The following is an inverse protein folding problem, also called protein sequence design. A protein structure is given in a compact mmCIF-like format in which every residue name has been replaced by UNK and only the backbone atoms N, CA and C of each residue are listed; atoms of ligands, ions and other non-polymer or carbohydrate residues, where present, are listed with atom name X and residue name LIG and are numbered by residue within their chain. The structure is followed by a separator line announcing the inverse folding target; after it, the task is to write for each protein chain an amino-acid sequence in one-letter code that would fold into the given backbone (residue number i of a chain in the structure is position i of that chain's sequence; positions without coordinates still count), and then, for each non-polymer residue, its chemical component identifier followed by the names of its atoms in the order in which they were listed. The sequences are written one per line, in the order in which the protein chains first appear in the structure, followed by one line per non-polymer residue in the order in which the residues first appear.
data_IF_381492108599
#
_entry.id   IF_381492108599
#
_cell.length_a   1.000
_cell.length_b   1.000
_cell.length_c   1.000
_cell.angle_alpha   90.00
_cell.angle_beta   90.00
_cell.angle_gamma   90.00
#
_symmetry.space_group_name_H-M   'P 1'
#
loop_
_entity.id
_entity.type
_entity.pdbx_description
1 polymer ?
#
# COMPACT_ATOMS: atom_id res chain seq x y z
N UNK A 1 8.31 48.04 6.63
CA UNK A 1 9.06 47.60 7.34
C UNK A 1 9.83 46.29 6.46
N UNK A 2 10.42 46.34 5.47
CA UNK A 2 11.35 45.19 4.88
C UNK A 2 12.20 44.22 5.71
N UNK A 3 12.22 43.11 6.35
CA UNK A 3 13.10 42.59 7.03
C UNK A 3 13.70 41.10 6.07
N UNK A 4 14.97 41.43 5.47
CA UNK A 4 15.72 40.62 4.66
C UNK A 4 15.76 39.53 4.41
N UNK A 5 15.68 38.68 3.30
CA UNK A 5 15.84 37.59 2.43
C UNK A 5 17.96 37.67 2.20
N UNK A 6 18.48 37.01 3.12
CA UNK A 6 19.96 36.39 2.33
C UNK A 6 20.03 34.89 1.67
N UNK A 7 20.31 35.48 0.18
CA UNK A 7 20.91 34.35 -0.17
C UNK A 7 22.42 35.29 -0.80
N UNK A 8 23.85 34.73 -0.34
CA UNK A 8 24.87 34.62 -1.56
C UNK A 8 25.76 33.44 -0.53
N UNK A 9 26.27 32.79 -0.58
CA UNK A 9 27.91 32.71 -1.59
C UNK A 9 28.38 31.29 -1.97
N UNK A 10 28.10 31.55 -3.73
CA UNK A 10 28.56 30.70 -4.31
C UNK A 10 30.24 30.35 -4.30
N UNK A 11 31.00 29.48 -4.50
CA UNK A 11 32.30 29.03 -4.77
C UNK A 11 32.09 27.54 -5.38
N UNK A 12 32.67 27.59 -6.46
CA UNK A 12 33.00 26.76 -7.30
C UNK A 12 34.53 26.48 -7.49
N UNK A 13 35.18 25.22 -7.13
CA UNK A 13 35.92 24.65 -7.47
C UNK A 13 36.08 23.21 -7.83
N UNK A 14 36.15 23.05 -8.98
CA UNK A 14 36.88 21.23 -9.88
C UNK A 14 37.73 21.20 -9.62
N UNK A 15 38.16 19.88 -9.20
CA UNK A 15 39.26 19.05 -9.57
C UNK A 15 39.31 17.41 -8.66
N UNK A 16 38.98 16.23 -8.87
CA UNK A 16 39.71 15.43 -8.52
C UNK A 16 39.13 13.47 -8.80
N UNK A 17 39.73 13.34 -9.87
CA UNK A 17 38.86 11.95 -10.53
C UNK A 17 39.54 10.90 -9.40
N UNK A 18 39.09 9.78 -9.32
CA UNK A 18 39.21 9.24 -8.54
C UNK A 18 38.14 7.39 -8.89
N UNK A 19 38.93 6.91 -9.91
CA UNK A 19 38.20 5.95 -10.21
C UNK A 19 38.63 4.53 -9.53
N UNK A 20 37.41 3.38 -9.80
CA UNK A 20 38.19 1.67 -9.58
C UNK A 20 38.36 1.53 -8.28
N UNK A 21 37.23 0.22 -7.63
CA UNK A 21 37.38 -0.66 -6.70
C UNK A 21 35.92 -1.28 -6.76
N UNK A 22 36.09 -2.84 -7.33
CA UNK A 22 34.74 -3.15 -7.34
C UNK A 22 34.41 -4.19 -5.84
N UNK A 23 33.09 -3.59 -5.85
CA UNK A 23 32.22 -4.36 -4.53
C UNK A 23 32.17 -5.97 -5.15
N UNK A 24 33.21 -6.48 -4.60
CA UNK A 24 32.65 -7.96 -4.44
C UNK A 24 31.56 -8.55 -3.55
N UNK A 25 31.19 -9.18 -4.28
CA UNK A 25 29.37 -9.30 -3.61
C UNK A 25 29.72 -11.12 -2.81
N UNK A 26 28.84 -10.67 -1.94
CA UNK A 26 28.54 -12.43 -1.09
C UNK A 26 26.85 -12.21 -0.75
N UNK A 27 26.57 -13.07 -1.97
CA UNK A 27 25.58 -13.53 -2.42
C UNK A 27 25.71 -14.94 -1.64
N UNK A 28 24.72 -15.25 -0.72
CA UNK A 28 25.42 -16.40 0.05
C UNK A 28 24.08 -16.92 -0.35
N UNK A 29 24.23 -18.14 -1.52
CA UNK A 29 23.57 -18.77 -1.73
C UNK A 29 23.58 -20.79 -1.38
N UNK A 30 23.24 -21.02 0.19
CA UNK A 30 23.09 -22.45 0.59
C UNK A 30 21.57 -22.04 1.18
N UNK A 31 21.05 -23.39 0.19
CA UNK A 31 19.62 -23.87 1.13
C UNK A 31 19.81 -25.30 0.05
N UNK A 32 20.58 -26.14 0.55
CA UNK A 32 21.12 -27.36 -0.09
C UNK A 32 20.70 -28.37 1.32
N UNK A 33 19.35 -28.97 1.10
CA UNK A 33 18.96 -30.37 1.01
C UNK A 33 18.90 -30.39 3.07
N UNK A 34 18.22 -31.93 3.65
CA UNK A 34 18.16 -32.92 2.99
C UNK A 34 16.18 -33.02 2.84
N UNK A 35 15.41 -33.64 2.18
CA UNK A 35 14.33 -33.83 1.78
C UNK A 35 14.14 -35.17 2.72
N UNK A 36 13.11 -34.97 3.76
CA UNK A 36 12.52 -35.76 4.67
C UNK A 36 11.16 -36.33 4.22
N UNK A 37 11.11 -37.36 3.80
CA UNK A 37 9.87 -37.98 3.42
C UNK A 37 9.40 -39.23 4.60
N UNK A 38 7.80 -38.85 5.46
CA UNK A 38 7.20 -39.76 6.10
C UNK A 38 6.22 -39.35 5.60
N UNK A 39 5.16 -40.41 6.09
CA UNK A 39 4.28 -41.23 4.69
C UNK A 39 2.42 -40.90 4.40
N UNK A 40 2.73 -41.27 3.41
CA UNK A 40 1.23 -41.78 3.01
C UNK A 40 0.97 -43.30 3.59
N UNK A 41 -0.26 -43.52 4.01
CA UNK A 41 -0.93 -44.59 3.58
C UNK A 41 -2.51 -44.90 5.11
N UNK A 42 -3.46 -45.02 4.02
CA UNK A 42 -4.53 -45.01 4.63
C UNK A 42 -5.78 -45.46 3.96
N UNK A 43 -6.14 -46.42 2.87
CA UNK A 43 -7.39 -46.85 2.26
C UNK A 43 -7.53 -47.68 2.93
N UNK A 44 -9.35 -47.46 3.20
CA UNK A 44 -10.52 -48.23 2.93
C UNK A 44 -11.40 -48.18 4.04
N UNK A 45 -12.44 -49.23 4.07
CA UNK A 45 -13.61 -48.51 2.48
C UNK A 45 -14.92 -48.68 3.88
N UNK A 46 -16.06 -48.23 3.04
CA UNK A 46 -17.77 -49.01 3.56
C UNK A 46 -18.38 -48.01 3.86
N UNK A 47 -19.18 -47.20 3.51
CA UNK A 47 -20.42 -46.41 3.98
C UNK A 47 -21.45 -47.17 3.41
N UNK A 48 -22.96 -47.34 3.78
CA UNK A 48 -23.72 -47.67 2.41
C UNK A 48 -24.64 -46.48 1.40
N UNK A 49 -24.47 -47.42 0.02
CA UNK A 49 -25.34 -46.42 -0.46
C UNK A 49 -26.83 -46.37 -0.34
N UNK A 50 -27.58 -45.61 0.08
CA UNK A 50 -28.83 -45.16 0.37
C UNK A 50 -29.15 -44.95 -1.19
N UNK A 51 -29.71 -45.85 -2.16
CA UNK A 51 -30.69 -45.38 -3.13
C UNK A 51 -31.80 -44.65 -3.02
N UNK A 52 -31.97 -43.25 -3.09
CA UNK A 52 -33.13 -42.97 -3.02
C UNK A 52 -33.17 -42.44 -4.76
N UNK A 53 -33.73 -43.42 -5.54
CA UNK A 53 -34.24 -43.00 -7.08
C UNK A 53 -35.13 -42.11 -7.01
N UNK A 54 -34.76 -40.43 -7.08
CA UNK A 54 -35.28 -39.31 -7.18
C UNK A 54 -36.14 -39.71 -8.66
N UNK A 55 -37.39 -39.51 -8.73
CA UNK A 55 -37.58 -39.43 -10.76
C UNK A 55 -36.91 -38.71 -11.18
N UNK A 56 -36.40 -38.38 -12.00
CA UNK A 56 -35.81 -38.07 -13.43
C UNK A 56 -37.30 -37.19 -13.88
N UNK A 57 -37.37 -35.89 -13.32
CA UNK A 57 -38.65 -35.48 -14.12
C UNK A 57 -38.30 -34.47 -14.68
N UNK A 58 -38.37 -33.82 -16.08
CA UNK A 58 -38.39 -32.92 -16.92
C UNK A 58 -37.40 -31.99 -16.63
N UNK A 59 -36.71 -32.19 -17.89
CA UNK A 59 -36.20 -30.62 -18.59
C UNK A 59 -37.69 -29.81 -18.60
N UNK A 60 -37.10 -28.59 -18.13
CA UNK A 60 -37.62 -27.64 -18.48
C UNK A 60 -36.82 -26.40 -18.68
N UNK A 61 -36.44 -26.12 -19.46
CA UNK A 61 -35.99 -24.41 -19.77
C UNK A 61 -36.58 -23.76 -18.98
N UNK A 62 -35.60 -23.47 -17.70
CA UNK A 62 -35.90 -22.30 -16.93
C UNK A 62 -35.31 -20.80 -17.87
N UNK A 63 -36.27 -20.06 -18.62
CA UNK A 63 -35.73 -18.96 -18.53
C UNK A 63 -35.40 -18.04 -18.33
N UNK A 64 -33.92 -17.64 -17.48
CA UNK A 64 -33.24 -16.48 -17.14
C UNK A 64 -33.44 -16.17 -15.53
N UNK A 65 -32.40 -17.15 -15.21
CA UNK A 65 -31.33 -16.34 -14.08
C UNK A 65 -31.72 -17.41 -12.69
N UNK A 66 -30.75 -17.25 -12.01
CA UNK A 66 -30.45 -18.35 -11.32
C UNK A 66 -30.33 -17.62 -9.93
N UNK A 67 -30.75 -16.61 -10.03
CA UNK A 67 -31.38 -15.33 -9.03
C UNK A 67 -29.64 -14.27 -8.43
N UNK A 68 -29.79 -13.24 -7.73
CA UNK A 68 -28.82 -12.15 -7.92
C UNK A 68 -27.92 -12.73 -6.49
N UNK A 69 -26.40 -12.61 -6.83
CA UNK A 69 -25.32 -12.65 -5.77
C UNK A 69 -24.57 -11.62 -5.72
N UNK A 70 -23.80 -11.59 -4.32
CA UNK A 70 -22.67 -10.75 -4.00
C UNK A 70 -21.44 -11.28 -4.16
N UNK A 71 -20.14 -10.53 -4.49
CA UNK A 71 -18.83 -10.43 -3.86
C UNK A 71 -18.38 -9.42 -3.18
N UNK A 72 -17.90 -9.83 -2.19
CA UNK A 72 -17.17 -8.58 -1.03
C UNK A 72 -18.05 -7.79 -0.87
N UNK A 73 -19.46 -7.64 -1.72
CA UNK A 73 -20.37 -5.92 -1.64
C UNK A 73 -20.74 -5.98 -3.38
N UNK A 74 -19.94 -6.30 -3.87
CA UNK A 74 -20.29 -5.89 -5.37
C UNK A 74 -21.51 -6.51 -6.03
N UNK A 75 -22.52 -6.32 -6.42
CA UNK A 75 -23.43 -6.97 -6.72
C UNK A 75 -23.09 -7.83 -8.04
N UNK A 76 -23.86 -9.46 -8.49
CA UNK A 76 -23.53 -9.94 -9.45
C UNK A 76 -25.08 -10.89 -9.65
N UNK A 77 -24.91 -11.31 -10.93
CA UNK A 77 -25.83 -12.50 -11.01
C UNK A 77 -25.33 -14.53 -11.32
N UNK A 78 -26.49 -14.66 -10.72
CA UNK A 78 -25.38 -16.01 -10.99
C UNK A 78 -26.36 -16.70 -12.37
N UNK A 79 -25.16 -17.02 -12.90
CA UNK A 79 -25.07 -17.21 -14.67
C UNK A 79 -24.15 -18.56 -15.02
N UNK A 80 -23.88 -19.04 -16.12
CA UNK A 80 -23.21 -20.08 -16.43
C UNK A 80 -21.97 -19.45 -16.73
N UNK A 81 -20.81 -20.14 -16.23
CA UNK A 81 -19.07 -19.54 -16.44
C UNK A 81 -19.02 -19.44 -17.53
N UNK A 82 -19.72 -20.32 -18.80
CA UNK A 82 -19.38 -20.03 -20.37
C UNK A 82 -19.86 -18.62 -21.09
N UNK A 83 -21.17 -18.36 -20.46
CA UNK A 83 -22.21 -16.98 -20.67
C UNK A 83 -21.39 -15.77 -19.78
N UNK A 84 -20.83 -16.01 -18.76
CA UNK A 84 -20.14 -14.56 -18.05
C UNK A 84 -19.29 -13.98 -18.56
N UNK A 85 -19.57 -12.79 -19.12
CA UNK A 85 -18.68 -11.77 -19.64
C UNK A 85 -17.59 -11.07 -19.04
N UNK A 86 -17.44 -11.76 -17.57
CA UNK A 86 -17.52 -10.89 -16.21
C UNK A 86 -16.19 -11.65 -15.47
N UNK A 87 -16.20 -11.82 -13.98
CA UNK A 87 -15.61 -12.85 -13.00
C UNK A 87 -16.38 -13.58 -12.38
N UNK A 88 -15.92 -14.60 -12.90
CA UNK A 88 -17.18 -15.94 -11.97
C UNK A 88 -16.01 -16.61 -11.03
N UNK A 89 -17.11 -16.49 -9.83
CA UNK A 89 -16.88 -16.60 -8.49
C UNK A 89 -17.66 -17.57 -7.56
N UNK A 90 -17.51 -18.94 -7.58
CA UNK A 90 -17.67 -20.25 -7.44
C UNK A 90 -18.57 -19.88 -5.68
N UNK A 91 -19.68 -21.34 -5.70
CA UNK A 91 -20.13 -21.35 -4.20
C UNK A 91 -21.17 -20.25 -3.57
N UNK A 92 -21.38 -19.47 -4.47
CA UNK A 92 -22.21 -18.10 -3.79
C UNK A 92 -23.17 -18.49 -5.19
N UNK A 93 -23.80 -19.18 -6.07
CA UNK A 93 -24.96 -19.45 -6.01
C UNK A 93 -25.83 -20.56 -6.24
N UNK A 94 -26.65 -20.98 -5.99
CA UNK A 94 -27.81 -22.13 -6.28
C UNK A 94 -27.42 -22.93 -7.39
N UNK A 95 -27.59 -24.30 -7.65
CA UNK A 95 -27.50 -25.33 -8.27
C UNK A 95 -25.94 -25.92 -9.15
N UNK A 96 -26.11 -25.95 -9.88
CA UNK A 96 -24.92 -27.00 -10.53
C UNK A 96 -23.47 -26.14 -10.62
N UNK A 97 -22.94 -27.02 -10.78
CA UNK A 97 -20.77 -26.25 -10.80
C UNK A 97 -20.77 -25.14 -11.63
N UNK A 98 -21.25 -24.95 -12.86
CA UNK A 98 -20.85 -24.07 -13.72
C UNK A 98 -22.02 -22.99 -13.61
N UNK A 99 -22.82 -23.03 -12.74
CA UNK A 99 -23.45 -21.55 -12.28
C UNK A 99 -22.88 -21.29 -11.08
N UNK A 100 -21.87 -19.68 -11.66
CA UNK A 100 -21.33 -19.18 -10.60
C UNK A 100 -21.55 -17.49 -10.49
N UNK A 101 -21.25 -16.90 -9.40
CA UNK A 101 -21.31 -15.88 -9.20
C UNK A 101 -21.09 -14.91 -10.37
N UNK A 102 -21.34 -14.29 -11.31
CA UNK A 102 -20.63 -13.56 -12.40
C UNK A 102 -20.39 -12.32 -12.00
N UNK A 103 -19.58 -11.44 -11.70
CA UNK A 103 -19.49 -10.04 -11.66
C UNK A 103 -19.16 -9.11 -12.78
N UNK A 104 -19.61 -8.25 -13.26
CA UNK A 104 -19.26 -7.25 -13.96
C UNK A 104 -17.57 -7.06 -14.69
N UNK A 105 -17.11 -7.67 -14.14
CA UNK A 105 -15.61 -7.63 -13.85
C UNK A 105 -15.07 -6.29 -13.74
N UNK A 106 -15.82 -5.36 -13.05
CA UNK A 106 -15.45 -4.27 -12.69
C UNK A 106 -15.37 -4.42 -10.77
N UNK A 107 -15.25 -5.99 -10.51
CA UNK A 107 -13.74 -5.78 -9.60
C UNK A 107 -12.78 -5.84 -10.34
N UNK A 108 -12.03 -4.44 -10.43
CA UNK A 108 -11.06 -3.47 -11.07
C UNK A 108 -10.37 -4.47 -11.54
N UNK A 109 -10.82 -4.73 -12.83
CA UNK A 109 -9.26 -4.97 -13.63
C UNK A 109 -7.75 -3.21 -13.53
N UNK A 110 -6.70 -3.72 -12.78
CA UNK A 110 -5.92 -2.61 -12.21
C UNK A 110 -5.71 -2.32 -13.62
N UNK A 111 -6.64 -0.63 -13.66
CA UNK A 111 -6.19 0.02 -15.07
C UNK A 111 -4.84 0.55 -14.40
N UNK A 112 -3.68 0.90 -15.06
CA UNK A 112 -2.20 1.24 -14.54
C UNK A 112 -2.42 2.81 -14.76
N UNK A 113 -3.68 3.46 -16.16
CA UNK A 113 -4.03 4.90 -16.01
C UNK A 113 -4.80 5.32 -14.60
N UNK A 114 -5.04 4.38 -14.37
CA UNK A 114 -6.01 5.07 -12.83
C UNK A 114 -4.89 5.53 -11.71
N UNK A 115 -5.49 6.67 -11.61
CA UNK A 115 -4.99 7.77 -10.62
C UNK A 115 -5.71 8.06 -9.24
N UNK A 116 -6.13 7.21 -8.56
CA UNK A 116 -6.92 8.00 -7.21
C UNK A 116 -6.37 8.64 -6.65
N UNK A 117 -6.82 9.98 -6.14
CA UNK A 117 -6.52 10.76 -5.37
C UNK A 117 -6.90 10.68 -4.27
N UNK A 118 -6.93 9.91 -3.36
CA UNK A 118 -7.91 9.58 -2.04
C UNK A 118 -6.96 10.96 -1.13
N UNK A 119 -6.20 11.47 -1.24
CA UNK A 119 -5.77 12.87 -0.31
C UNK A 119 -6.34 13.87 -1.09
N UNK A 120 -7.58 14.35 -1.64
CA UNK A 120 -8.12 15.12 -2.47
C UNK A 120 -8.77 15.84 -1.31
N UNK A 121 -8.68 17.13 -1.21
CA UNK A 121 -9.10 18.24 -0.39
C UNK A 121 -8.54 18.01 1.05
N UNK A 122 -8.09 17.25 1.49
CA UNK A 122 -6.96 17.22 2.98
C UNK A 122 -6.15 18.62 2.92
N UNK A 123 -5.38 18.87 4.29
CA UNK A 123 -4.44 20.06 3.86
C UNK A 123 -4.62 20.04 5.35
N UNK A 124 -2.72 20.83 5.63
CA UNK A 124 -2.27 20.56 6.86
C UNK A 124 -3.13 21.21 7.53
N UNK A 125 -3.04 20.76 9.34
CA UNK A 125 -3.78 21.16 10.37
C UNK A 125 -2.67 22.38 10.92
N UNK A 126 -2.87 23.31 11.59
CA UNK A 126 -2.30 24.29 12.33
C UNK A 126 -1.06 23.30 13.13
N UNK A 127 0.33 24.21 13.20
CA UNK A 127 1.79 23.71 14.30
C UNK A 127 0.99 23.64 15.45
N UNK A 128 2.04 23.31 16.06
CA UNK A 128 1.81 23.72 17.57
C UNK A 128 3.09 24.06 17.58
N UNK A 129 3.45 25.11 18.80
CA UNK A 129 4.27 25.92 19.55
C UNK A 129 4.91 26.90 18.25
N UNK A 130 6.21 27.10 18.05
CA UNK A 130 6.77 27.55 17.20
C UNK A 130 7.05 27.03 15.78
N UNK A 131 6.29 25.66 15.88
CA UNK A 131 6.17 25.33 14.00
C UNK A 131 5.35 25.49 13.31
N UNK A 132 5.76 25.28 12.11
CA UNK A 132 5.04 25.52 10.44
C UNK A 132 3.96 24.45 11.03
N UNK A 133 2.65 25.10 9.98
CA UNK A 133 1.55 23.90 9.68
C UNK A 133 1.93 22.39 9.78
N UNK A 134 1.01 21.62 9.82
CA UNK A 134 1.35 20.26 9.88
C UNK A 134 2.57 19.81 11.09
N UNK A 135 3.31 20.72 11.94
CA UNK A 135 4.50 20.39 12.38
C UNK A 135 4.06 20.01 13.80
N UNK A 136 5.20 19.57 14.67
CA UNK A 136 5.23 19.70 15.85
C UNK A 136 6.73 19.84 16.59
N UNK A 137 7.00 20.43 18.03
CA UNK A 137 7.78 20.74 18.62
C UNK A 137 8.71 18.51 18.91
N UNK A 138 9.59 18.72 18.81
CA UNK A 138 10.43 17.48 19.06
C UNK A 138 12.07 18.32 19.34
N UNK A 139 12.19 18.54 20.70
CA UNK A 139 13.32 19.53 21.24
C UNK A 139 13.94 20.79 20.24
N UNK A 140 14.61 20.52 19.64
CA UNK A 140 14.93 21.75 19.11
C UNK A 140 14.73 22.02 17.48
N UNK A 141 14.26 21.08 16.70
CA UNK A 141 13.57 21.23 15.50
C UNK A 141 12.19 20.74 15.58
N UNK A 142 11.49 21.38 14.25
CA UNK A 142 10.03 20.86 14.11
C UNK A 142 10.05 19.30 12.92
N UNK A 143 9.04 18.70 13.40
CA UNK A 143 9.35 17.53 12.47
C UNK A 143 7.62 17.29 12.24
N UNK A 144 6.82 16.52 11.27
CA UNK A 144 5.45 16.49 10.59
C UNK A 144 5.17 15.74 11.43
N UNK A 145 3.90 15.90 11.81
CA UNK A 145 2.71 15.14 12.84
C UNK A 145 2.36 13.98 12.11
N UNK A 146 2.22 13.90 10.79
CA UNK A 146 1.62 12.96 10.10
C UNK A 146 2.76 12.56 9.08
N UNK A 147 2.82 11.31 8.40
CA UNK A 147 3.67 11.37 7.19
C UNK A 147 3.12 12.22 6.20
N UNK A 148 4.40 12.39 5.20
CA UNK A 148 4.32 12.81 3.74
C UNK A 148 3.08 12.81 2.89
N UNK A 149 2.57 13.50 2.27
CA UNK A 149 1.63 13.33 1.41
C UNK A 149 1.60 14.01 0.84
N UNK A 150 1.77 13.93 -1.07
CA UNK A 150 2.06 14.90 -1.97
C UNK A 150 0.78 15.66 -2.52
N UNK A 151 0.85 16.93 -2.53
CA UNK A 151 0.42 17.84 -3.37
C UNK A 151 0.74 18.45 -4.74
N UNK A 152 0.05 18.74 -6.12
CA UNK A 152 0.63 19.34 -7.51
C UNK A 152 0.53 20.68 -7.20
N UNK A 153 1.93 21.49 -7.04
CA UNK A 153 1.85 22.60 -7.21
C UNK A 153 2.41 23.60 -8.79
N UNK A 154 1.89 24.79 -8.42
CA UNK A 154 2.49 25.75 -9.79
C UNK A 154 2.95 26.81 -9.08
N UNK A 155 3.35 27.86 -9.95
CA UNK A 155 3.82 29.17 -9.21
C UNK A 155 3.00 30.13 -8.28
N UNK A 156 2.02 29.53 -7.97
CA UNK A 156 0.54 30.32 -7.30
C UNK A 156 0.64 29.56 -5.96
N UNK A 157 0.94 28.15 -6.43
CA UNK A 157 1.12 27.15 -5.05
C UNK A 157 0.08 25.85 -5.03
N UNK A 158 -0.39 25.07 -3.97
CA UNK A 158 -0.96 24.00 -4.27
C UNK A 158 -2.26 24.08 -5.83
N UNK A 159 -2.11 23.24 -6.35
CA UNK A 159 -3.26 23.21 -7.62
C UNK A 159 -4.50 21.81 -7.38
N UNK A 160 -3.75 20.77 -6.56
CA UNK A 160 -4.77 19.68 -6.32
C UNK A 160 -3.48 18.81 -5.41
N UNK A 161 -4.36 17.47 -5.43
CA UNK A 161 -3.45 16.49 -4.47
C UNK A 161 -2.54 15.40 -5.74
N UNK A 162 -1.77 14.79 -5.60
CA UNK A 162 -1.38 13.67 -6.14
C UNK A 162 -1.48 11.96 -5.41
N UNK A 163 -1.49 11.36 -6.26
CA UNK A 163 -1.91 9.90 -5.78
C UNK A 163 -0.69 9.66 -5.29
N UNK A 164 -1.08 8.68 -4.37
CA UNK A 164 -0.12 7.95 -3.46
C UNK A 164 0.64 6.72 -3.65
N UNK A 165 0.07 6.50 -4.88
CA UNK A 165 0.73 5.05 -5.34
C UNK A 165 0.82 5.56 -6.73
N UNK A 166 1.66 6.45 -6.96
CA UNK A 166 2.47 6.55 -8.12
C UNK A 166 3.66 7.54 -8.05
N UNK A 167 4.43 7.27 -8.46
CA UNK A 167 5.78 7.87 -8.51
C UNK A 167 5.92 9.82 -9.28
N UNK A 168 6.10 10.78 -8.56
CA UNK A 168 5.78 11.97 -9.22
C UNK A 168 7.02 12.75 -10.54
N UNK A 169 7.07 11.93 -11.29
CA UNK A 169 8.35 11.69 -12.53
C UNK A 169 7.94 12.63 -12.81
N UNK A 170 8.77 13.65 -13.00
CA UNK A 170 8.49 14.78 -14.01
C UNK A 170 7.70 15.73 -13.49
N UNK A 171 7.12 15.53 -12.32
CA UNK A 171 5.70 16.43 -11.97
C UNK A 171 6.71 17.47 -10.47
N UNK A 172 6.56 18.53 -10.47
CA UNK A 172 5.85 19.46 -9.97
C UNK A 172 5.55 19.25 -8.65
N UNK A 173 5.74 18.96 -7.38
CA UNK A 173 4.70 18.61 -6.07
C UNK A 173 5.38 19.25 -5.11
N UNK A 174 4.42 19.35 -3.85
CA UNK A 174 5.24 19.84 -2.38
C UNK A 174 4.85 18.51 -1.59
N UNK A 175 5.59 18.79 -0.47
CA UNK A 175 4.97 17.94 0.55
C UNK A 175 4.27 18.39 1.45
N UNK A 176 3.01 17.88 1.96
CA UNK A 176 2.06 18.12 2.99
C UNK A 176 2.18 17.01 4.26
N UNK A 177 1.73 17.44 5.56
CA UNK A 177 1.49 16.46 6.25
C UNK A 177 0.45 16.61 6.68
N UNK A 178 -0.55 16.13 7.39
CA UNK A 178 -2.34 16.17 7.04
C UNK A 178 -2.81 14.52 7.70
N UNK A 179 -3.53 15.09 8.77
CA UNK A 179 -4.40 14.29 9.28
C UNK A 179 -5.29 13.28 8.44
N UNK A 180 -5.42 11.91 8.37
CA UNK A 180 -6.15 11.23 7.40
C UNK A 180 -5.43 11.25 6.03
N UNK A 181 -4.55 11.64 5.88
CA UNK A 181 -3.87 11.40 4.45
C UNK A 181 -3.41 9.76 4.20
N UNK A 182 -3.53 9.43 3.26
CA UNK A 182 -2.66 8.40 2.78
C UNK A 182 -1.39 8.80 2.52
N UNK A 183 0.12 8.02 2.90
CA UNK A 183 1.22 8.58 3.21
C UNK A 183 1.76 8.30 1.73
N UNK A 184 2.58 8.95 1.29
CA UNK A 184 2.93 8.94 -0.53
C UNK A 184 3.94 7.69 -0.56
N UNK A 185 3.68 7.00 -0.96
CA UNK A 185 4.61 5.38 -1.63
C UNK A 185 5.46 6.24 -2.82
N UNK A 186 5.83 4.76 -2.84
CA UNK A 186 6.58 4.79 -4.42
C UNK A 186 7.61 6.03 -5.22
N UNK A 187 8.08 6.95 -4.09
CA UNK A 187 8.94 7.91 -4.14
C UNK A 187 10.31 7.73 -3.47
N UNK A 188 11.16 8.40 -4.84
CA UNK A 188 12.64 8.23 -4.42
C UNK A 188 13.46 9.00 -2.91
N UNK A 189 14.16 9.09 -2.61
CA UNK A 189 14.45 9.83 -1.14
C UNK A 189 15.09 11.10 -1.75
N UNK A 190 15.52 11.43 -3.31
CA UNK A 190 15.85 12.62 -4.06
C UNK A 190 14.56 13.33 -4.22
N UNK A 191 13.26 12.36 -4.54
CA UNK A 191 12.64 13.48 -5.03
C UNK A 191 11.39 13.73 -3.25
N UNK A 192 11.28 13.09 -2.76
CA UNK A 192 11.12 13.27 -1.15
C UNK A 192 11.61 14.45 -1.06
N UNK A 193 12.74 14.86 -1.12
CA UNK A 193 13.73 15.90 -0.69
C UNK A 193 13.23 17.51 -1.19
N UNK A 194 13.50 17.18 -2.71
CA UNK A 194 12.58 17.86 -3.95
C UNK A 194 11.13 18.23 -3.37
N UNK A 195 10.11 17.30 -2.92
CA UNK A 195 8.70 18.38 -2.36
C UNK A 195 8.93 18.75 -1.15
N UNK A 196 9.95 17.78 -0.22
CA UNK A 196 9.83 18.54 1.06
C UNK A 196 10.49 19.94 0.64
N UNK A 197 11.41 20.33 0.34
CA UNK A 197 11.83 21.68 -0.08
C UNK A 197 10.89 22.72 -0.83
N UNK A 198 10.27 22.32 -1.74
CA UNK A 198 8.97 22.98 -2.40
C UNK A 198 8.38 23.25 -1.19
N UNK A 199 8.06 22.37 -0.14
CA UNK A 199 7.21 23.17 1.01
C UNK A 199 7.66 24.31 1.82
N UNK A 200 8.89 24.34 1.56
CA UNK A 200 9.74 25.19 2.37
C UNK A 200 10.15 24.36 3.57
N UNK A 201 10.11 23.04 3.82
CA UNK A 201 10.79 22.12 4.91
C UNK A 201 12.19 21.68 4.31
N UNK A 202 12.67 20.19 5.14
CA UNK A 202 13.93 19.75 4.36
C UNK A 202 13.61 18.07 4.85
N UNK A 203 14.04 16.73 4.22
CA UNK A 203 13.97 15.77 4.96
C UNK A 203 14.81 15.66 6.62
N UNK A 204 14.18 15.25 7.44
CA UNK A 204 14.68 14.53 8.50
C UNK A 204 15.70 14.05 8.54
N UNK A 205 16.58 13.91 9.43
CA UNK A 205 18.31 13.08 9.24
C UNK A 205 17.49 12.07 10.15
N UNK A 206 18.42 10.76 10.55
CA UNK A 206 18.18 9.46 10.69
C UNK A 206 18.40 9.50 12.49
N UNK A 207 18.82 10.51 12.77
CA UNK A 207 19.29 10.95 14.39
C UNK A 207 17.88 11.98 14.81
N UNK A 208 17.11 12.94 14.06
CA UNK A 208 16.00 13.51 14.26
C UNK A 208 14.74 12.77 14.60
N UNK A 209 14.69 12.31 13.47
CA UNK A 209 13.37 11.11 12.91
C UNK A 209 13.14 9.74 14.19
N UNK A 210 15.20 9.65 14.49
CA UNK A 210 14.59 8.57 16.03
C UNK A 210 14.67 9.29 17.49
N UNK A 211 14.76 10.50 16.94
CA UNK A 211 14.55 11.19 18.42
C UNK A 211 13.09 11.73 18.64
N UNK A 212 12.53 11.98 17.36
CA UNK A 212 10.90 11.81 16.91
C UNK A 212 10.72 10.84 18.09
N UNK A 213 11.16 9.67 17.16
CA UNK A 213 10.09 8.52 17.59
C UNK A 213 10.17 8.01 18.79
N UNK A 214 11.55 8.31 19.32
CA UNK A 214 11.54 7.66 21.09
C UNK A 214 10.76 8.85 21.71
N UNK A 215 11.03 9.56 21.50
CA UNK A 215 10.56 10.96 22.45
C UNK A 215 11.46 11.36 23.40
N UNK A 216 10.38 12.45 24.38
CA UNK A 216 11.26 13.00 25.32
C UNK A 216 11.87 11.85 26.77
N UNK A 217 11.29 10.96 26.30
CA UNK A 217 11.38 9.45 27.51
C UNK A 217 12.63 8.46 26.58
N UNK A 218 13.25 8.71 26.07
CA UNK A 218 14.21 7.73 25.29
C UNK A 218 13.83 6.13 24.44
N UNK A 219 12.33 6.35 24.68
CA UNK A 219 11.76 4.81 24.28
C UNK A 219 12.48 3.90 23.20
N UNK A 220 12.08 3.06 24.03
CA UNK A 220 12.80 2.11 22.96
C UNK A 220 11.44 1.68 22.00
N UNK A 221 9.67 1.94 21.88
CA UNK A 221 9.05 1.91 21.01
C UNK A 221 8.11 3.31 20.90
N UNK A 222 7.66 3.79 20.36
CA UNK A 222 6.76 5.27 20.20
C UNK A 222 5.97 4.57 21.49
N UNK A 223 5.57 3.64 21.87
CA UNK A 223 4.61 3.11 22.42
C UNK A 223 4.90 2.67 24.27
N UNK A 224 6.11 2.90 24.40
CA UNK A 224 7.13 2.44 25.56
C UNK A 224 8.17 1.52 25.60
N UNK A 225 8.35 0.56 26.56
CA UNK A 225 9.92 0.10 26.60
C UNK A 225 9.68 -1.57 26.51
N UNK A 226 8.25 -1.95 26.85
CA UNK A 226 8.00 -3.17 26.66
C UNK A 226 7.14 -3.86 25.02
N UNK A 227 7.74 -4.12 24.33
CA UNK A 227 6.96 -4.90 23.23
C UNK A 227 5.81 -5.47 23.33
N UNK A 228 4.69 -4.74 22.60
CA UNK A 228 3.29 -4.93 22.48
C UNK A 228 3.35 -5.91 21.34
N UNK A 229 2.90 -7.18 21.35
CA UNK A 229 2.52 -7.85 20.07
C UNK A 229 1.13 -7.57 19.35
N UNK A 230 1.38 -7.64 18.10
CA UNK A 230 0.29 -6.82 17.03
C UNK A 230 0.23 -5.28 17.08
N UNK A 231 0.85 -4.38 17.47
CA UNK A 231 0.85 -3.02 17.65
C UNK A 231 1.53 -2.56 16.54
N UNK A 232 2.99 -3.19 16.28
CA UNK A 232 3.54 -2.61 14.95
C UNK A 232 3.56 -3.86 13.89
N UNK A 233 3.06 -3.22 13.04
CA UNK A 233 3.50 -4.27 11.49
C UNK A 233 4.36 -5.38 11.44
N UNK A 234 4.83 -5.50 12.67
CA UNK A 234 6.19 -6.23 12.33
C UNK A 234 6.14 -8.10 12.51
N UNK A 235 5.09 -8.39 12.55
CA UNK A 235 4.83 -9.73 12.35
C UNK A 235 3.75 -10.23 11.26
N UNK A 236 4.58 -11.23 10.58
CA UNK A 236 3.58 -11.79 9.72
C UNK A 236 4.07 -13.11 8.85
N UNK A 237 2.96 -14.11 8.92
CA UNK A 237 3.51 -15.72 8.81
C UNK A 237 3.77 -16.12 7.83
N UNK A 238 3.15 -15.01 6.61
CA UNK A 238 3.19 -15.11 5.08
C UNK A 238 3.97 -13.61 4.51
N UNK A 239 4.77 -13.70 3.70
CA UNK A 239 5.26 -12.63 2.80
C UNK A 239 3.89 -12.34 1.95
N UNK A 240 3.60 -10.93 2.28
CA UNK A 240 2.30 -10.29 1.23
C UNK A 240 1.93 -10.80 0.14
N UNK A 241 3.59 -10.29 -0.74
CA UNK A 241 3.20 -11.24 -1.93
C UNK A 241 3.06 -12.32 -2.29
N UNK A 242 3.72 -13.13 -1.43
CA UNK A 242 3.36 -14.52 -1.29
C UNK A 242 1.66 -15.27 -1.08
N UNK A 243 1.04 -14.29 -0.06
CA UNK A 243 -0.48 -14.36 0.37
C UNK A 243 -1.33 -13.89 -1.08
N UNK A 244 -0.85 -12.54 -1.34
CA UNK A 244 -1.46 -12.33 -2.82
C UNK A 244 -1.36 -12.75 -4.46
N UNK A 245 -0.37 -13.56 -4.73
CA UNK A 245 0.42 -14.16 -6.00
C UNK A 245 0.76 -15.62 -5.87
N UNK A 246 0.66 -16.53 -4.42
CA UNK A 246 0.62 -17.70 -4.61
C UNK A 246 2.46 -17.75 -4.44
#
# INVERSE_FOLDING_TARGET
MSVGRWCFAFALTVAGCGDTGPMAGDGGSDLGGPADASPRDGFAPDAPRVDLSVPTDGGGEVDGGWGPCSVAGEPGVCIDVAECDGVSTAGLCPGPAEIQCCTSGEGGTCDPADMPTPNAGLSEGPGTGACPAGMVPVQGFCIDRYEGALVLVDDSGPIGSWSPYHSPDGVRVAAISAAGAVPQGYISGTQAAAACAEAGKRLCTDTEWLAACRGATERVYPYGDTRVDGRCNDARAVHPAVERFG
#
